data_IF_080670425351
#
_entry.id   IF_080670425351
#
_cell.length_a   1.000
_cell.length_b   1.000
_cell.length_c   1.000
_cell.angle_alpha   90.00
_cell.angle_beta   90.00
_cell.angle_gamma   90.00
#
_symmetry.space_group_name_H-M   'P 1'
#
loop_
_entity.id
_entity.type
_entity.pdbx_description
1 polymer ?
#
# COMPACT_ATOMS: atom_id res chain seq x y z
N UNK A 1 57.72 -68.22 -35.87
CA UNK A 1 56.98 -69.15 -35.35
C UNK A 1 55.84 -69.61 -35.29
N UNK A 2 54.72 -70.06 -35.85
CA UNK A 2 53.31 -70.29 -35.37
C UNK A 2 53.11 -70.82 -34.83
N UNK A 3 51.78 -71.26 -34.62
CA UNK A 3 50.26 -71.13 -35.11
C UNK A 3 49.33 -69.86 -34.29
N UNK A 4 48.48 -69.89 -34.47
CA UNK A 4 46.81 -70.89 -34.92
C UNK A 4 46.17 -70.12 -35.09
N UNK A 5 44.89 -70.55 -34.42
CA UNK A 5 43.35 -70.16 -35.24
C UNK A 5 42.43 -70.27 -34.58
N UNK A 6 40.88 -69.46 -34.63
CA UNK A 6 39.81 -69.55 -34.39
C UNK A 6 38.84 -70.00 -33.16
N UNK A 7 37.84 -69.03 -32.65
CA UNK A 7 36.55 -69.50 -32.90
C UNK A 7 35.41 -68.71 -33.03
N UNK A 8 34.07 -68.78 -33.50
CA UNK A 8 33.01 -67.83 -33.51
C UNK A 8 32.19 -67.77 -33.14
N UNK A 9 31.49 -66.63 -32.99
CA UNK A 9 29.92 -66.82 -32.91
C UNK A 9 29.35 -65.56 -32.91
N UNK A 10 27.67 -65.30 -33.54
CA UNK A 10 27.06 -64.59 -33.92
C UNK A 10 25.76 -63.99 -32.89
N UNK A 11 24.92 -63.25 -33.64
CA UNK A 11 23.30 -63.07 -33.09
C UNK A 11 23.29 -61.64 -32.46
N UNK A 12 22.36 -60.73 -32.27
CA UNK A 12 21.49 -60.00 -33.36
C UNK A 12 21.33 -58.62 -32.82
N UNK A 13 20.18 -58.19 -33.85
CA UNK A 13 19.98 -56.86 -33.58
C UNK A 13 18.61 -56.21 -32.37
N UNK A 14 18.81 -54.84 -32.00
CA UNK A 14 17.57 -54.61 -31.62
C UNK A 14 17.34 -52.90 -31.42
N UNK A 15 16.12 -52.75 -31.43
CA UNK A 15 15.71 -50.97 -31.41
C UNK A 15 14.84 -51.04 -30.50
N UNK A 16 14.83 -49.68 -29.85
CA UNK A 16 14.27 -48.65 -28.99
C UNK A 16 13.62 -47.68 -29.11
N UNK A 17 12.34 -46.42 -29.80
CA UNK A 17 11.75 -46.11 -28.72
C UNK A 17 11.67 -45.34 -27.56
N UNK A 18 11.09 -44.20 -28.47
CA UNK A 18 10.74 -42.83 -27.29
C UNK A 18 10.35 -43.31 -26.13
N UNK A 19 10.92 -42.87 -25.09
CA UNK A 19 10.10 -42.58 -23.72
C UNK A 19 9.64 -41.52 -23.38
N UNK A 20 8.44 -41.59 -23.23
CA UNK A 20 7.55 -39.76 -22.99
C UNK A 20 7.96 -39.31 -21.80
N UNK A 21 7.58 -37.69 -22.06
CA UNK A 21 7.95 -36.39 -20.48
C UNK A 21 6.61 -37.55 -19.39
N UNK A 22 7.20 -37.53 -18.57
CA UNK A 22 6.30 -37.57 -17.35
C UNK A 22 5.28 -36.30 -17.55
N UNK A 23 4.09 -36.15 -16.99
CA UNK A 23 3.14 -35.43 -16.59
C UNK A 23 3.73 -35.46 -14.88
N UNK A 24 4.14 -33.82 -13.87
CA UNK A 24 3.85 -33.94 -12.72
C UNK A 24 2.71 -34.39 -11.94
N UNK A 25 2.84 -35.05 -11.30
CA UNK A 25 1.38 -35.43 -10.22
C UNK A 25 1.05 -34.24 -9.85
N UNK A 26 -0.79 -34.19 -9.88
CA UNK A 26 -0.90 -33.47 -9.22
C UNK A 26 -1.45 -33.07 -7.82
N UNK A 27 -0.57 -32.12 -7.25
CA UNK A 27 -0.91 -31.58 -5.72
C UNK A 27 -2.17 -31.35 -5.28
N UNK A 28 -2.83 -32.52 -4.68
CA UNK A 28 -4.25 -33.11 -3.66
C UNK A 28 -4.21 -31.86 -2.40
N UNK A 29 -4.69 -31.15 -2.39
CA UNK A 29 -4.89 -29.92 -1.05
C UNK A 29 -6.48 -30.63 -0.37
N UNK A 30 -6.06 -30.47 0.84
CA UNK A 30 -6.68 -31.20 1.96
C UNK A 30 -8.27 -29.91 1.98
N UNK A 31 -9.51 -30.74 1.87
CA UNK A 31 -10.21 -29.66 1.96
C UNK A 31 -10.56 -28.40 2.94
N UNK A 32 -10.85 -27.23 2.76
CA UNK A 32 -10.86 -26.49 4.09
C UNK A 32 -11.77 -26.87 4.91
N UNK A 33 -11.38 -26.59 6.49
CA UNK A 33 -11.77 -26.37 7.43
C UNK A 33 -12.50 -25.43 7.46
N UNK A 34 -14.31 -25.42 7.69
CA UNK A 34 -14.71 -24.19 7.57
C UNK A 34 -14.78 -23.90 9.44
N UNK A 35 -14.35 -22.22 9.45
CA UNK A 35 -14.28 -21.27 10.87
C UNK A 35 -15.96 -21.65 11.29
N UNK A 36 -15.39 -21.85 12.97
CA UNK A 36 -16.34 -22.19 13.54
C UNK A 36 -16.70 -20.86 14.25
N UNK A 37 -17.81 -20.16 13.86
CA UNK A 37 -18.07 -19.09 15.18
C UNK A 37 -18.25 -17.91 14.33
N UNK A 38 -19.68 -16.98 14.35
CA UNK A 38 -20.19 -15.61 14.13
C UNK A 38 -19.75 -14.96 15.53
N UNK A 39 -18.86 -14.14 15.37
CA UNK A 39 -18.76 -13.14 16.47
C UNK A 39 -19.48 -12.55 15.98
N UNK A 40 -20.99 -11.83 16.83
CA UNK A 40 -21.43 -11.07 16.46
C UNK A 40 -21.28 -9.35 16.97
N UNK A 41 -20.69 -8.47 15.81
CA UNK A 41 -20.10 -7.38 15.97
C UNK A 41 -21.48 -5.80 16.12
N UNK A 42 -21.46 -5.73 16.95
CA UNK A 42 -22.27 -4.58 17.58
C UNK A 42 -21.69 -3.19 16.59
N UNK A 43 -22.34 -3.09 15.79
CA UNK A 43 -22.10 -1.70 15.24
C UNK A 43 -23.20 -0.67 15.66
N UNK A 44 -23.17 0.41 16.18
CA UNK A 44 -24.09 1.33 16.54
C UNK A 44 -23.87 2.14 15.46
N UNK A 45 -25.36 2.17 14.81
CA UNK A 45 -25.46 3.46 13.90
C UNK A 45 -26.35 4.52 14.71
N UNK A 46 -25.07 5.58 14.84
CA UNK A 46 -25.38 6.90 15.02
C UNK A 46 -25.89 7.30 13.67
N UNK A 47 -27.30 8.35 14.21
CA UNK A 47 -28.03 8.71 12.83
C UNK A 47 -26.80 10.23 12.52
N UNK A 48 -26.40 10.09 11.29
CA UNK A 48 -25.72 11.48 11.00
C UNK A 48 -27.17 12.04 10.83
N UNK A 49 -26.86 14.23 11.43
CA UNK A 49 -27.51 14.96 10.88
C UNK A 49 -28.68 14.67 9.93
N UNK A 50 -29.51 15.11 10.38
CA UNK A 50 -30.77 14.75 9.42
C UNK A 50 -30.63 15.38 8.17
N UNK A 51 -30.67 14.50 7.10
CA UNK A 51 -29.69 14.61 5.51
C UNK A 51 -30.40 15.71 5.25
N UNK A 52 -29.70 16.65 4.64
CA UNK A 52 -29.86 17.71 3.66
C UNK A 52 -30.52 17.29 2.75
N UNK A 53 -31.65 18.04 1.84
CA UNK A 53 -32.33 17.60 0.83
C UNK A 53 -31.12 17.04 -0.33
N UNK A 54 -30.88 15.38 -1.09
CA UNK A 54 -29.92 15.72 -2.04
C UNK A 54 -30.17 16.17 -3.31
N UNK A 55 -29.21 17.26 -3.48
CA UNK A 55 -29.94 18.60 -4.42
C UNK A 55 -29.12 17.51 -5.88
N UNK A 56 -28.88 16.44 -5.91
CA UNK A 56 -28.16 16.22 -6.92
C UNK A 56 -26.87 16.38 -7.72
N UNK A 57 -26.59 17.96 -6.82
CA UNK A 57 -24.77 18.96 -7.48
C UNK A 57 -24.09 18.73 -6.48
N UNK A 58 -23.03 18.46 -6.97
CA UNK A 58 -21.79 18.99 -6.06
C UNK A 58 -21.90 20.06 -5.45
N UNK A 59 -21.88 20.42 -4.34
CA UNK A 59 -21.35 21.70 -3.89
C UNK A 59 -20.16 21.68 -3.61
N UNK A 60 -19.83 22.58 -4.43
CA UNK A 60 -17.95 23.41 -4.62
C UNK A 60 -17.62 24.20 -3.87
N UNK A 61 -16.88 24.13 -2.81
CA UNK A 61 -16.09 24.82 -1.61
C UNK A 61 -14.80 25.10 -1.92
N UNK A 62 -14.97 26.60 -2.08
CA UNK A 62 -13.63 26.93 -2.70
C UNK A 62 -13.06 27.73 -0.81
N UNK A 63 -12.11 27.54 -0.59
CA UNK A 63 -11.50 27.54 0.63
C UNK A 63 -10.47 28.83 -0.14
N UNK A 64 -10.60 29.48 1.06
CA UNK A 64 -9.67 31.19 1.31
C UNK A 64 -8.19 30.80 0.98
N UNK A 65 -7.86 30.90 -0.52
CA UNK A 65 -6.28 30.59 -0.81
C UNK A 65 -5.68 31.96 -1.35
N UNK A 66 -4.75 32.29 -1.17
CA UNK A 66 -3.48 33.73 -1.70
C UNK A 66 -3.19 33.35 -2.90
N UNK A 67 -4.22 33.72 -3.89
CA UNK A 67 -3.94 34.02 -5.42
C UNK A 67 -3.57 35.16 -5.77
N UNK A 68 -1.89 35.43 -5.67
CA UNK A 68 -1.69 37.07 -5.87
C UNK A 68 0.20 36.29 -7.30
N UNK A 69 -0.20 37.23 -8.35
CA UNK A 69 1.03 37.21 -9.39
C UNK A 69 0.41 37.81 -10.75
N UNK A 70 1.14 39.34 -10.89
CA UNK A 70 1.39 40.17 -11.65
C UNK A 70 2.38 39.08 -12.97
N UNK A 71 2.80 38.04 -12.99
CA UNK A 71 3.48 37.26 -14.10
C UNK A 71 3.39 35.87 -14.17
N UNK A 72 3.08 35.47 -15.44
CA UNK A 72 2.56 34.02 -15.98
C UNK A 72 3.97 33.14 -15.85
N UNK A 73 3.93 32.35 -14.89
CA UNK A 73 4.67 31.48 -14.45
C UNK A 73 3.47 29.68 -13.53
N UNK A 74 3.08 29.05 -13.86
CA UNK A 74 2.88 28.11 -13.57
C UNK A 74 3.27 27.42 -12.02
N UNK A 75 2.77 27.90 -10.91
CA UNK A 75 3.40 27.64 -9.56
C UNK A 75 2.04 26.55 -9.09
N UNK A 76 2.88 25.18 -8.36
CA UNK A 76 2.54 24.24 -7.73
C UNK A 76 1.04 24.58 -6.75
N UNK A 77 0.22 24.20 -6.61
CA UNK A 77 -0.68 24.67 -5.32
C UNK A 77 -0.44 23.89 -4.12
N UNK A 78 -0.88 24.73 -2.95
CA UNK A 78 -0.92 24.10 -1.64
C UNK A 78 -0.82 22.59 -1.49
N UNK A 79 -1.56 21.99 -2.05
CA UNK A 79 -1.36 20.59 -2.99
C UNK A 79 -0.73 20.39 -4.10
N UNK A 80 0.56 20.02 -4.40
CA UNK A 80 0.69 19.77 -5.87
C UNK A 80 -0.30 18.67 -6.90
N UNK A 81 -1.28 18.29 -6.23
CA UNK A 81 -2.26 17.10 -6.74
C UNK A 81 -2.09 15.83 -6.49
N UNK A 82 -0.61 15.63 -5.57
CA UNK A 82 -0.14 13.86 -5.26
C UNK A 82 -1.31 13.14 -4.60
N UNK A 83 -2.01 13.76 -3.44
CA UNK A 83 -2.79 12.65 -3.01
C UNK A 83 -3.87 13.62 -1.76
N UNK A 84 -4.74 13.34 -1.46
CA UNK A 84 -5.72 13.80 -0.45
C UNK A 84 -5.91 12.41 0.18
N UNK A 85 -6.59 12.82 1.71
CA UNK A 85 -7.26 11.66 2.59
C UNK A 85 -7.92 12.80 3.45
N UNK A 86 -9.54 12.30 3.92
CA UNK A 86 -9.88 12.77 4.82
C UNK A 86 -10.39 11.91 6.23
N UNK A 87 -10.63 12.38 7.02
CA UNK A 87 -10.88 11.65 8.21
C UNK A 87 -11.00 12.57 9.62
N UNK A 88 -11.44 11.88 10.72
CA UNK A 88 -11.47 12.74 12.36
C UNK A 88 -10.17 13.05 12.50
N UNK A 89 -9.53 13.07 12.69
CA UNK A 89 -7.79 13.56 13.18
C UNK A 89 -7.84 14.20 14.52
N UNK A 90 -8.48 14.64 15.11
CA UNK A 90 -8.49 14.88 16.48
C UNK A 90 -9.56 14.17 17.52
N UNK A 91 -10.32 13.77 16.74
CA UNK A 91 -11.91 13.13 17.50
C UNK A 91 -12.65 13.68 18.10
N UNK A 92 -12.85 15.27 17.94
CA UNK A 92 -13.91 16.25 17.71
C UNK A 92 -14.80 16.01 16.73
N UNK A 93 -15.43 15.17 15.79
CA UNK A 93 -16.38 14.94 15.28
C UNK A 93 -16.54 15.46 14.13
N UNK A 94 -15.14 16.22 13.48
CA UNK A 94 -15.28 16.90 12.38
C UNK A 94 -13.87 16.29 11.55
N UNK A 95 -14.29 16.10 10.30
CA UNK A 95 -13.17 15.63 9.53
C UNK A 95 -12.30 16.51 8.90
N UNK A 96 -11.14 16.32 9.40
CA UNK A 96 -9.63 16.91 8.77
C UNK A 96 -9.79 17.19 6.81
N UNK A 97 -8.45 17.56 6.43
CA UNK A 97 -8.16 16.84 5.08
C UNK A 97 -6.60 17.20 5.21
N UNK A 98 -6.16 15.96 4.58
CA UNK A 98 -4.65 15.76 4.64
C UNK A 98 -3.92 16.14 3.26
N UNK A 99 -3.44 16.70 2.81
CA UNK A 99 -2.92 17.37 0.99
C UNK A 99 -1.26 16.46 1.13
N UNK A 100 -1.34 15.58 0.82
CA UNK A 100 0.26 15.28 -0.11
C UNK A 100 1.07 15.94 -0.79
N UNK A 101 2.05 16.39 -0.74
CA UNK A 101 3.04 17.28 -1.70
C UNK A 101 4.13 16.50 -2.22
N UNK A 102 4.79 16.20 -3.05
CA UNK A 102 5.84 15.13 -4.00
C UNK A 102 7.03 16.94 -3.98
N UNK A 103 6.54 17.87 -4.16
CA UNK A 103 7.24 19.05 -3.77
C UNK A 103 6.66 20.35 -2.79
N UNK A 104 7.31 19.92 -1.65
CA UNK A 104 7.24 20.65 -0.56
C UNK A 104 6.83 20.19 0.18
N UNK A 105 6.01 20.60 1.74
CA UNK A 105 5.63 20.18 3.16
C UNK A 105 3.97 19.29 2.82
N UNK A 106 3.89 18.88 3.35
CA UNK A 106 2.53 17.80 3.34
C UNK A 106 1.85 18.94 4.46
N UNK A 107 0.14 18.72 4.36
CA UNK A 107 -0.22 20.08 4.90
C UNK A 107 -1.53 19.37 5.45
N UNK A 108 -1.86 19.69 6.97
CA UNK A 108 -3.34 19.21 7.29
C UNK A 108 -3.80 20.62 7.19
N UNK A 109 -5.31 20.50 7.12
CA UNK A 109 -6.57 21.40 7.04
C UNK A 109 -7.10 21.05 8.26
N UNK A 110 -7.24 21.44 9.65
CA UNK A 110 -8.00 21.47 10.69
C UNK A 110 -9.66 22.14 10.31
N UNK A 111 -10.24 21.52 10.75
CA UNK A 111 -11.59 21.78 10.64
C UNK A 111 -12.21 22.22 11.71
N UNK A 112 -12.15 23.49 12.07
CA UNK A 112 -12.65 24.44 13.40
C UNK A 112 -14.21 24.53 13.04
N UNK A 113 -14.67 23.98 12.22
CA UNK A 113 -16.34 23.66 12.25
C UNK A 113 -17.11 24.38 11.39
N UNK A 114 -18.22 24.01 10.72
CA UNK A 114 -18.78 25.29 9.03
C UNK A 114 -18.02 25.20 7.64
N UNK A 115 -16.34 23.97 7.39
CA UNK A 115 -15.68 23.88 6.58
C UNK A 115 -14.85 25.63 6.89
N UNK A 116 -14.37 26.01 7.91
CA UNK A 116 -13.39 26.92 8.02
C UNK A 116 -12.19 25.98 8.53
N UNK A 117 -10.63 26.82 8.30
CA UNK A 117 -9.84 25.38 8.04
C UNK A 117 -8.78 26.24 8.91
N UNK A 118 -8.26 25.69 9.57
CA UNK A 118 -6.59 26.13 9.92
C UNK A 118 -5.47 25.10 9.50
N UNK A 119 -4.84 25.89 8.37
CA UNK A 119 -3.68 25.10 7.76
C UNK A 119 -2.58 24.59 8.65
N UNK A 120 -1.76 23.42 8.51
CA UNK A 120 -1.29 23.18 9.32
C UNK A 120 0.32 22.56 8.54
N UNK A 121 1.46 22.85 8.14
CA UNK A 121 2.49 21.99 7.65
C UNK A 121 3.70 21.10 8.17
N UNK A 122 2.93 19.90 7.83
CA UNK A 122 3.83 18.94 8.13
C UNK A 122 5.67 19.30 8.08
N UNK A 123 6.38 18.53 8.81
CA UNK A 123 8.16 18.76 8.68
C UNK A 123 8.17 18.16 7.39
N UNK A 124 7.83 16.95 7.21
CA UNK A 124 8.18 16.49 6.22
C UNK A 124 6.98 16.70 4.75
N UNK A 125 7.99 16.50 3.31
CA UNK A 125 7.42 16.65 1.88
C UNK A 125 7.86 15.19 1.60
N UNK A 126 7.96 15.57 -0.01
CA UNK A 126 8.35 14.72 -1.11
C UNK A 126 7.01 13.13 -0.81
N UNK A 127 5.88 13.37 -0.92
CA UNK A 127 4.52 12.29 -0.46
C UNK A 127 3.60 12.83 -2.28
N UNK A 128 3.97 11.33 -2.36
CA UNK A 128 2.81 10.89 -3.53
C UNK A 128 1.35 10.45 -3.59
N UNK A 129 1.46 9.99 -2.19
CA UNK A 129 0.05 9.76 -1.67
C UNK A 129 -0.06 9.90 -0.17
N UNK A 130 -1.23 10.06 0.26
CA UNK A 130 -1.61 10.04 1.37
C UNK A 130 -2.95 8.63 1.85
N UNK A 131 -2.90 7.63 2.79
CA UNK A 131 -3.63 7.28 3.49
C UNK A 131 -3.58 7.78 4.99
N UNK A 132 -5.02 7.57 5.47
CA UNK A 132 -5.27 7.70 6.60
C UNK A 132 -5.97 6.12 7.36
N UNK A 133 -5.15 5.50 8.18
CA UNK A 133 -5.20 4.70 8.65
C UNK A 133 -5.33 4.25 10.08
N UNK A 134 -5.92 3.60 11.08
CA UNK A 134 -5.64 2.78 12.29
C UNK A 134 -4.57 1.70 11.89
N UNK A 135 -3.29 2.09 11.91
CA UNK A 135 -2.16 0.94 11.65
C UNK A 135 -1.89 0.05 12.81
N UNK A 136 -1.76 0.65 13.92
CA UNK A 136 -1.57 0.03 15.22
C UNK A 136 -2.23 -0.50 15.98
N UNK A 137 -4.04 -0.47 15.89
CA UNK A 137 -5.13 -0.89 16.35
C UNK A 137 -5.65 -0.43 17.45
N UNK A 138 -4.94 1.13 18.15
CA UNK A 138 -5.18 2.05 19.30
C UNK A 138 -6.20 2.86 19.12
N UNK A 139 -7.48 2.82 17.97
CA UNK A 139 -8.59 3.44 17.71
C UNK A 139 -8.32 4.77 17.36
N UNK A 140 -7.59 5.37 17.19
CA UNK A 140 -6.76 6.44 16.35
C UNK A 140 -6.29 6.88 15.37
N UNK A 141 -7.01 7.45 13.97
CA UNK A 141 -6.24 7.40 12.79
C UNK A 141 -5.08 8.15 12.57
N UNK A 142 -4.17 7.33 12.06
CA UNK A 142 -2.82 7.77 11.84
C UNK A 142 -2.55 8.22 9.95
N UNK A 143 -1.58 8.57 10.11
CA UNK A 143 -1.30 8.97 8.47
C UNK A 143 -0.25 8.17 8.19
N UNK A 144 -0.25 7.24 6.94
CA UNK A 144 0.90 6.93 5.86
C UNK A 144 1.00 7.43 4.36
N UNK A 145 2.06 8.24 4.38
CA UNK A 145 2.61 8.79 3.05
C UNK A 145 3.31 7.90 2.14
N UNK A 146 3.13 7.74 0.76
CA UNK A 146 3.73 7.08 0.17
C UNK A 146 5.08 8.46 -0.48
N UNK A 147 6.34 7.44 -1.07
CA UNK A 147 7.04 8.55 -0.83
C UNK A 147 7.88 8.37 -2.13
N UNK A 148 8.69 9.13 -2.83
CA UNK A 148 8.77 8.95 -4.85
C UNK A 148 9.67 7.75 -4.64
N UNK A 149 11.09 7.69 -4.02
CA UNK A 149 12.50 6.78 -3.97
C UNK A 149 12.89 6.20 -2.78
N UNK A 150 11.34 6.96 -1.95
CA UNK A 150 12.14 5.99 -0.28
C UNK A 150 11.08 5.39 0.72
N UNK A 151 10.79 4.78 1.67
CA UNK A 151 9.67 3.68 2.45
C UNK A 151 8.99 4.88 2.50
N UNK A 152 7.91 4.52 2.83
CA UNK A 152 6.69 5.23 3.15
C UNK A 152 6.68 5.85 4.81
N UNK A 153 6.39 7.15 4.76
CA UNK A 153 6.35 7.48 5.84
C UNK A 153 5.55 7.55 7.06
N UNK A 154 5.27 6.66 7.83
CA UNK A 154 4.36 6.66 9.17
C UNK A 154 3.47 7.71 10.38
N UNK A 155 3.15 8.23 10.30
CA UNK A 155 3.31 9.64 11.39
C UNK A 155 1.74 8.86 12.22
N UNK A 156 1.93 8.31 13.59
CA UNK A 156 1.30 7.97 14.29
C UNK A 156 0.34 8.64 15.22
N UNK A 157 -0.20 8.65 15.12
CA UNK A 157 -1.36 9.58 16.32
C UNK A 157 -1.45 8.78 17.67
N UNK A 158 -0.41 9.88 18.30
CA UNK A 158 -0.21 9.20 19.81
C UNK A 158 -1.35 9.98 20.52
N UNK A 159 -2.32 10.72 20.50
CA UNK A 159 -3.46 11.57 21.54
C UNK A 159 -2.67 12.56 22.27
N UNK A 160 -1.68 12.71 22.08
CA UNK A 160 -1.16 13.78 22.98
C UNK A 160 -1.21 15.43 21.97
N UNK A 161 -1.81 16.34 22.88
CA UNK A 161 -1.97 17.67 22.05
C UNK A 161 -0.57 17.73 21.50
N UNK A 162 0.21 18.13 22.37
CA UNK A 162 2.19 18.33 22.41
C UNK A 162 2.76 18.01 21.43
N UNK A 163 2.33 16.57 20.93
CA UNK A 163 3.22 15.73 19.89
C UNK A 163 2.32 14.50 19.38
N UNK A 164 0.74 15.40 18.38
CA UNK A 164 -0.04 14.25 18.10
C UNK A 164 -0.09 13.20 17.19
N UNK A 165 0.74 13.90 15.98
CA UNK A 165 1.84 13.23 15.36
C UNK A 165 2.73 12.91 15.57
N UNK A 166 3.75 11.79 15.52
CA UNK A 166 5.09 11.17 15.68
C UNK A 166 5.83 10.54 14.09
N UNK A 167 6.56 10.91 13.79
CA UNK A 167 7.03 10.26 12.71
C UNK A 167 7.94 8.95 12.92
N UNK A 168 7.60 7.99 12.21
CA UNK A 168 7.92 6.69 12.72
C UNK A 168 8.30 5.87 11.48
N UNK A 169 8.82 4.97 11.39
CA UNK A 169 8.89 3.91 9.82
C UNK A 169 7.76 2.68 9.61
N UNK A 170 6.81 2.71 8.96
CA UNK A 170 6.08 1.26 8.74
C UNK A 170 7.09 0.15 9.25
N UNK A 171 6.72 -0.95 10.51
CA UNK A 171 7.55 -1.93 10.52
C UNK A 171 7.95 -2.55 9.42
N UNK A 172 8.90 -2.96 8.79
CA UNK A 172 9.62 -4.00 7.60
C UNK A 172 8.77 -3.62 6.43
N UNK A 173 8.90 -2.41 6.12
CA UNK A 173 7.45 -1.87 5.43
C UNK A 173 8.78 -0.82 4.49
N UNK A 174 9.65 -1.03 3.80
CA UNK A 174 11.18 -0.46 3.79
C UNK A 174 11.07 -0.18 1.98
N UNK A 175 10.11 -0.59 1.19
CA UNK A 175 9.86 -0.35 -0.30
C UNK A 175 9.07 0.84 -0.43
N UNK A 176 10.11 1.76 -1.83
CA UNK A 176 9.24 2.98 -2.37
C UNK A 176 7.69 1.88 -2.59
N UNK A 177 6.83 2.85 -2.50
CA UNK A 177 5.23 2.91 -3.16
C UNK A 177 4.76 3.92 -3.55
N UNK A 178 4.05 3.42 -5.13
CA UNK A 178 3.51 4.71 -5.51
C UNK A 178 1.61 5.10 -5.44
N UNK A 179 1.30 3.75 -4.71
CA UNK A 179 0.01 3.80 -4.21
C UNK A 179 -0.16 2.42 -3.55
N UNK A 180 -1.15 2.93 -2.38
CA UNK A 180 -0.94 1.83 -0.70
C UNK A 180 -2.90 1.60 -1.08
N UNK A 181 -3.20 0.74 -0.56
CA UNK A 181 -4.73 0.14 -0.38
C UNK A 181 -4.74 -0.51 0.81
N UNK A 182 -5.57 -0.47 2.05
CA UNK A 182 -5.48 -1.14 3.64
C UNK A 182 -6.53 -2.08 3.47
N UNK A 183 -6.65 -3.35 4.30
CA UNK A 183 -7.63 -4.30 4.72
C UNK A 183 -7.30 -5.02 4.96
N UNK A 184 -7.87 -5.73 5.72
CA UNK A 184 -7.84 -7.46 6.43
C UNK A 184 -7.68 -8.42 4.99
N UNK A 185 -6.73 -8.68 5.17
CA UNK A 185 -6.61 -10.16 3.96
C UNK A 185 -6.81 -11.53 4.64
N UNK A 186 -6.56 -11.65 5.61
CA UNK A 186 -6.23 -12.91 5.88
C UNK A 186 -7.18 -13.25 7.20
N UNK A 187 -8.03 -12.57 7.47
CA UNK A 187 -9.08 -12.42 8.59
C UNK A 187 -8.72 -12.41 10.16
N UNK A 188 -7.52 -11.72 10.26
CA UNK A 188 -7.39 -12.06 11.83
C UNK A 188 -8.14 -10.58 12.64
N UNK A 189 -8.31 -10.03 11.68
CA UNK A 189 -9.10 -8.28 12.13
C UNK A 189 -8.12 -7.34 12.06
N UNK A 190 -6.75 -7.53 11.76
CA UNK A 190 -6.06 -6.20 11.46
C UNK A 190 -5.99 -6.11 9.88
N UNK A 191 -5.73 -4.57 10.02
CA UNK A 191 -5.24 -3.79 8.89
C UNK A 191 -3.94 -4.59 7.98
N UNK A 192 -4.06 -5.11 6.63
CA UNK A 192 -3.23 -5.79 5.83
C UNK A 192 -2.51 -4.35 5.18
N UNK A 193 -1.74 -4.07 4.18
CA UNK A 193 -1.13 -3.41 3.31
C UNK A 193 -1.20 -4.24 1.86
N UNK A 194 -1.48 -3.59 0.80
CA UNK A 194 -1.17 -3.78 -0.65
C UNK A 194 -0.46 -2.51 -1.27
N UNK A 195 0.30 -2.42 -1.60
CA UNK A 195 1.71 -1.26 -2.07
C UNK A 195 1.51 -2.18 -3.95
N UNK A 196 1.28 -0.77 -4.44
CA UNK A 196 1.73 -0.79 -5.84
C UNK A 196 2.94 0.00 -6.09
N UNK A 197 4.20 -0.47 -6.99
CA UNK A 197 5.17 0.34 -7.17
C UNK A 197 5.05 1.11 -8.64
N UNK A 198 5.64 1.99 -9.06
CA UNK A 198 5.95 2.84 -10.19
C UNK A 198 6.66 2.80 -10.89
N UNK A 199 7.07 1.59 -11.68
CA UNK A 199 8.95 1.12 -12.38
C UNK A 199 9.35 1.60 -13.11
N UNK A 200 8.53 3.14 -14.13
CA UNK A 200 9.16 3.58 -14.85
C UNK A 200 10.08 4.96 -13.94
N UNK A 201 9.86 5.14 -12.92
CA UNK A 201 10.49 6.41 -12.38
C UNK A 201 11.32 5.87 -11.71
N UNK A 202 11.19 4.43 -11.14
CA UNK A 202 12.20 3.83 -10.42
C UNK A 202 13.39 2.78 -11.30
N UNK A 203 13.20 2.64 -12.09
CA UNK A 203 13.78 2.38 -13.20
C UNK A 203 15.12 3.14 -13.80
N UNK A 204 14.49 5.08 -14.31
CA UNK A 204 14.80 5.97 -14.77
C UNK A 204 15.87 6.22 -13.28
N UNK A 205 15.56 6.19 -12.68
CA UNK A 205 16.73 6.69 -11.43
C UNK A 205 17.95 5.89 -10.43
N UNK A 206 17.05 4.27 -10.44
CA UNK A 206 17.89 3.40 -10.22
C UNK A 206 18.16 1.97 -11.41
N UNK A 207 18.26 1.96 -12.57
CA UNK A 207 18.67 1.50 -13.77
C UNK A 207 17.95 0.30 -13.55
N UNK A 208 17.82 -0.83 -14.55
CA UNK A 208 17.15 -2.29 -14.69
C UNK A 208 17.54 -2.53 -13.59
N UNK A 209 18.70 -2.55 -12.76
CA UNK A 209 18.59 -3.45 -11.09
C UNK A 209 17.34 -3.62 -10.79
N UNK A 210 16.29 -2.44 -10.74
CA UNK A 210 15.30 -2.48 -10.35
C UNK A 210 14.56 -3.31 -10.40
N UNK A 211 14.09 -3.56 -11.55
CA UNK A 211 13.01 -4.78 -12.24
C UNK A 211 13.77 -5.84 -12.18
N UNK A 212 14.96 -6.33 -11.66
CA UNK A 212 14.82 -7.55 -11.84
C UNK A 212 15.47 -8.32 -10.17
N UNK A 213 15.02 -7.10 -9.24
CA UNK A 213 14.92 -6.95 -8.41
C UNK A 213 13.99 -7.14 -7.40
N UNK A 214 13.98 -7.44 -6.10
CA UNK A 214 12.95 -7.47 -5.09
C UNK A 214 12.09 -6.13 -5.15
N UNK A 215 11.52 -5.01 -5.94
CA UNK A 215 11.47 -3.86 -6.20
C UNK A 215 10.48 -3.37 -6.95
N UNK A 216 9.94 -3.89 -8.36
CA UNK A 216 9.23 -3.64 -8.72
C UNK A 216 8.18 -4.41 -8.95
N UNK A 217 6.67 -4.14 -9.22
CA UNK A 217 5.44 -4.83 -9.36
C UNK A 217 4.62 -4.22 -8.24
N UNK A 218 3.73 -5.82 -7.85
CA UNK A 218 2.67 -5.56 -6.37
C UNK A 218 3.20 -5.85 -5.27
N UNK A 219 2.67 -6.05 -4.10
CA UNK A 219 3.75 -6.35 -3.06
C UNK A 219 2.08 -6.28 -1.93
N UNK A 220 1.47 -7.83 -1.57
CA UNK A 220 0.89 -7.56 -0.32
C UNK A 220 1.78 -7.81 1.13
N UNK A 221 1.16 -7.19 2.01
CA UNK A 221 2.06 -7.47 3.50
C UNK A 221 0.86 -7.93 4.82
N UNK A 222 1.01 -8.91 5.00
CA UNK A 222 -0.14 -8.90 6.32
C UNK A 222 0.56 -8.80 7.50
N UNK A 223 -0.33 -8.16 8.42
CA UNK A 223 -0.17 -8.01 9.55
C UNK A 223 0.37 -8.95 10.55
N UNK A 224 1.14 -8.82 11.38
CA UNK A 224 1.40 -9.92 12.51
C UNK A 224 1.95 -9.11 13.83
N UNK A 225 0.99 -9.19 14.83
CA UNK A 225 1.66 -8.40 15.86
C UNK A 225 1.76 -6.66 15.83
N UNK A 226 3.07 -6.24 15.81
CA UNK A 226 3.94 -5.17 15.90
C UNK A 226 3.85 -4.40 14.43
N UNK A 227 4.19 -5.26 13.21
CA UNK A 227 4.73 -5.35 12.27
C UNK A 227 4.17 -6.23 10.96
N UNK A 228 4.55 -6.08 9.91
CA UNK A 228 4.29 -6.65 8.22
C UNK A 228 5.04 -7.32 8.14
N UNK A 229 4.36 -8.71 7.14
CA UNK A 229 5.11 -9.66 6.64
C UNK A 229 5.05 -9.46 5.07
N UNK A 230 5.68 -9.63 4.35
CA UNK A 230 5.79 -9.98 2.88
C UNK A 230 4.82 -11.30 2.63
N UNK A 231 3.25 -11.21 1.89
CA UNK A 231 3.01 -12.64 1.80
C UNK A 231 3.55 -13.00 0.51
N UNK A 232 4.04 -14.46 1.04
CA UNK A 232 3.86 -15.12 0.17
C UNK A 232 3.56 -15.11 -1.21
N UNK A 233 4.00 -15.05 -2.65
CA UNK A 233 3.16 -15.63 -4.19
C UNK A 233 3.04 -14.57 -4.65
N UNK A 234 3.39 -12.93 -4.89
CA UNK A 234 2.85 -12.14 -5.17
C UNK A 234 3.62 -11.65 -6.45
N UNK A 235 3.05 -11.64 -7.95
CA UNK A 235 3.60 -11.79 -9.37
C UNK A 235 4.96 -10.50 -9.88
N UNK A 236 6.08 -10.86 -10.27
CA UNK A 236 7.13 -10.38 -11.03
C UNK A 236 6.89 -10.55 -12.35
#
# INVERSE_FOLDING_TARGET
>A
MLPRKNRRIIILLAAALLAGCGQPALVRYAPLVPLRGRTAVAAQASALASPAACTGTFAAHDLDHTTAAPARIARMFEGNGSGVAIDDLDGDGRPEVVLANSYGPNTILWNQGGLHFRTERMPQGDARAVNIVDVDGDGRPDMVFTRRQAAPAYWRNTGDPAARFVQTLLPNVARPAYAMAWGDLDGDGALDLVAGSYDAELLTSQGTSFLLGPGAGVYAYTRSGTGFAPSKGFIN
#
